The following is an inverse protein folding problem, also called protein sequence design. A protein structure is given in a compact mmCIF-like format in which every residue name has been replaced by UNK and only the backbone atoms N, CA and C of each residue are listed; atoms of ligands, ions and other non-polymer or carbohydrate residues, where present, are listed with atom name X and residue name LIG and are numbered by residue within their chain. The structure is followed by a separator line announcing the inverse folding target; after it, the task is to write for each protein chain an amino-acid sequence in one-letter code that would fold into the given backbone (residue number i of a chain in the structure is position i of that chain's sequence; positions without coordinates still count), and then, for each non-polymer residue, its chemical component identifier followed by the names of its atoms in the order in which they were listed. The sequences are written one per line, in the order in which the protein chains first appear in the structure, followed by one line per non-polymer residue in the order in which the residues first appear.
data_IF_734873091984
#
_entry.id   IF_734873091984
#
_cell.length_a   1.000
_cell.length_b   1.000
_cell.length_c   1.000
_cell.angle_alpha   90.00
_cell.angle_beta   90.00
_cell.angle_gamma   90.00
#
_symmetry.space_group_name_H-M   'P 1'
#
loop_
_entity.id
_entity.type
_entity.pdbx_description
1 polymer ?
#
# COMPACT_ATOMS: atom_id res chain seq x y z
N UNK A 1 -0.58 18.46 0.76
CA UNK A 1 0.30 18.66 -0.90
C UNK A 1 0.54 17.85 -1.56
N UNK A 2 0.23 17.94 -2.41
CA UNK A 2 0.62 17.88 -4.24
C UNK A 2 1.83 18.04 -4.51
N UNK A 3 2.91 17.29 -5.01
CA UNK A 3 4.05 17.96 -5.70
C UNK A 3 3.91 18.16 -7.04
N UNK A 4 4.21 18.93 -8.04
CA UNK A 4 4.50 18.95 -9.25
C UNK A 4 5.57 17.44 -9.42
N UNK A 5 5.82 17.12 -10.91
CA UNK A 5 6.17 16.23 -11.35
C UNK A 5 8.05 16.26 -11.08
N UNK A 6 8.23 16.92 -11.15
CA UNK A 6 9.89 17.81 -10.96
C UNK A 6 10.24 18.10 -9.70
N UNK A 7 9.11 18.49 -8.77
CA UNK A 7 9.35 18.39 -7.24
C UNK A 7 9.50 17.29 -6.57
N UNK A 8 8.59 16.18 -6.91
CA UNK A 8 8.26 14.83 -6.84
C UNK A 8 9.66 13.69 -7.29
N UNK A 9 9.97 13.90 -8.19
CA UNK A 9 11.04 13.31 -9.25
C UNK A 9 12.11 13.62 -7.92
N UNK A 10 12.55 14.80 -7.77
CA UNK A 10 13.16 15.51 -6.82
C UNK A 10 13.60 14.59 -4.80
N UNK A 11 12.03 14.70 -4.89
CA UNK A 11 12.03 14.33 -3.76
C UNK A 11 12.16 12.46 -3.58
N UNK A 12 11.80 11.63 -4.68
CA UNK A 12 11.71 10.46 -4.57
C UNK A 12 13.22 9.98 -4.82
N UNK A 13 14.20 11.25 -5.72
CA UNK A 13 15.11 10.41 -6.27
C UNK A 13 16.22 10.95 -4.71
N UNK A 14 16.24 12.00 -3.65
CA UNK A 14 16.66 12.21 -2.52
C UNK A 14 16.66 11.76 -0.99
N UNK A 15 15.21 11.25 -1.25
CA UNK A 15 14.98 11.06 -0.04
C UNK A 15 13.76 9.69 0.29
N UNK A 16 13.95 9.18 1.90
CA UNK A 16 12.92 7.58 1.60
C UNK A 16 11.80 8.58 1.51
N UNK A 17 10.26 8.08 0.94
CA UNK A 17 8.86 8.15 1.33
C UNK A 17 8.39 7.61 2.28
N UNK A 18 7.47 8.16 2.92
CA UNK A 18 6.64 7.64 4.01
C UNK A 18 5.39 7.31 3.22
N UNK A 19 5.17 6.08 3.38
CA UNK A 19 3.83 5.95 3.13
C UNK A 19 2.88 4.70 4.26
N UNK A 20 1.62 4.37 4.15
CA UNK A 20 0.79 3.76 4.43
C UNK A 20 0.20 2.38 4.08
N UNK A 21 0.30 1.61 4.25
CA UNK A 21 -0.26 0.39 3.47
C UNK A 21 -1.55 -0.54 4.33
N UNK A 22 -2.40 -0.69 3.67
CA UNK A 22 -3.95 -1.27 4.47
C UNK A 22 -3.76 -2.70 3.95
N UNK A 23 -3.83 -3.51 5.01
CA UNK A 23 -4.05 -4.80 5.03
C UNK A 23 -5.65 -4.81 5.27
N UNK A 24 -6.28 -5.07 4.16
CA UNK A 24 -8.03 -5.08 4.41
C UNK A 24 -8.52 -6.17 4.04
N UNK A 25 -8.81 -7.05 5.57
CA UNK A 25 -9.90 -8.00 5.45
C UNK A 25 -11.07 -8.17 5.43
N UNK A 26 -12.11 -8.69 4.83
CA UNK A 26 -13.36 -8.90 4.78
C UNK A 26 -13.86 -10.03 6.41
N UNK A 27 -15.15 -9.86 5.64
CA UNK A 27 -15.76 -10.64 6.83
C UNK A 27 -15.71 -12.33 6.42
N UNK A 28 -15.20 -13.08 5.06
CA UNK A 28 -14.98 -14.20 4.88
C UNK A 28 -13.15 -14.57 5.27
N UNK A 29 -12.46 -13.79 5.85
CA UNK A 29 -11.01 -14.10 5.96
C UNK A 29 -10.24 -13.67 4.64
N UNK A 30 -11.14 -12.63 3.70
CA UNK A 30 -9.81 -12.66 2.45
C UNK A 30 -9.53 -11.49 2.45
N UNK A 31 -8.62 -11.08 1.89
CA UNK A 31 -7.19 -10.01 1.48
C UNK A 31 -7.89 -9.31 0.11
N UNK A 32 -7.88 -7.89 0.36
CA UNK A 32 -7.73 -6.99 -0.82
C UNK A 32 -6.82 -6.81 -1.39
N UNK A 33 -6.37 -7.06 -3.06
CA UNK A 33 -5.47 -6.65 -3.40
C UNK A 33 -5.73 -5.56 -5.04
N UNK A 34 -5.12 -4.84 -5.12
CA UNK A 34 -5.44 -4.29 -6.78
C UNK A 34 -3.97 -3.92 -7.55
N UNK A 35 -4.32 -4.84 -8.82
CA UNK A 35 -3.35 -4.77 -9.89
C UNK A 35 -2.83 -3.06 -10.30
N UNK A 36 -1.34 -2.77 -9.74
CA UNK A 36 -0.91 -1.35 -10.02
C UNK A 36 -1.15 -1.18 -12.02
N UNK A 37 -1.17 0.00 -12.29
CA UNK A 37 -1.09 0.59 -13.21
C UNK A 37 0.09 1.79 -13.98
N UNK A 38 0.66 2.12 -13.03
CA UNK A 38 2.05 2.67 -12.94
C UNK A 38 2.74 2.21 -12.09
N UNK A 39 4.33 2.61 -12.52
CA UNK A 39 5.58 2.18 -12.03
C UNK A 39 5.39 3.14 -10.89
N UNK A 40 6.58 3.03 -10.01
CA UNK A 40 6.95 1.53 -9.90
C UNK A 40 6.11 0.27 -9.88
N UNK A 41 6.86 -1.48 -10.30
CA UNK A 41 6.48 -2.21 -10.03
C UNK A 41 5.02 -2.35 -10.98
N UNK A 42 4.75 -1.95 -11.66
CA UNK A 42 3.36 -1.81 -12.85
C UNK A 42 3.22 -3.18 -12.95
N UNK A 43 1.92 -3.73 -13.00
CA UNK A 43 1.37 -5.13 -13.54
C UNK A 43 1.16 -5.83 -12.36
N UNK A 44 1.89 -5.44 -11.34
CA UNK A 44 2.07 -6.12 -10.07
C UNK A 44 0.61 -6.28 -8.99
N UNK A 45 0.63 -7.04 -8.27
CA UNK A 45 -0.49 -6.75 -7.24
C UNK A 45 -0.20 -6.49 -5.94
N UNK A 46 -1.13 -5.45 -5.54
CA UNK A 46 -0.28 -4.78 -4.12
C UNK A 46 -1.84 -4.67 -3.18
N UNK A 47 -1.44 -4.61 -1.86
CA UNK A 47 -2.37 -4.11 -1.10
C UNK A 47 -2.76 -2.77 -1.58
N UNK A 48 -3.79 -2.03 -1.28
CA UNK A 48 -4.19 -0.44 -1.38
C UNK A 48 -2.89 0.25 -0.68
N UNK A 49 -3.21 1.37 -0.38
CA UNK A 49 -2.40 2.29 0.31
C UNK A 49 -1.49 3.80 -0.45
N UNK A 50 -0.92 4.05 -0.12
CA UNK A 50 -0.42 5.31 -0.39
C UNK A 50 0.56 6.10 0.56
N UNK A 51 1.09 7.41 -0.23
CA UNK A 51 2.07 8.77 0.59
C UNK A 51 1.19 9.14 1.39
N UNK A 52 2.18 8.89 3.19
CA UNK A 52 1.72 10.92 3.78
C UNK A 52 2.09 11.54 2.60
N UNK A 53 1.57 12.69 3.15
CA UNK A 53 1.56 14.37 2.70
C UNK A 53 2.54 15.05 3.56
N UNK A 54 2.89 16.00 3.05
CA UNK A 54 3.54 16.66 4.29
C UNK A 54 2.60 17.89 4.82
N UNK A 55 3.19 17.77 6.16
CA UNK A 55 2.39 18.50 7.31
C UNK A 55 0.65 17.63 7.62
N UNK A 56 0.78 16.29 7.30
CA UNK A 56 -0.99 15.56 6.96
C UNK A 56 -0.32 14.56 8.75
N UNK A 57 -1.42 14.95 9.56
CA UNK A 57 -1.18 13.85 10.70
C UNK A 57 -1.44 11.96 9.88
N UNK A 58 -1.03 11.39 11.07
CA UNK A 58 -1.11 9.90 10.13
C UNK A 58 -2.95 9.27 10.32
N UNK A 59 -3.29 10.09 11.19
CA UNK A 59 -4.74 10.03 11.37
C UNK A 59 -5.74 10.34 10.16
N UNK A 60 -5.10 11.72 10.14
CA UNK A 60 -5.59 12.40 8.12
C UNK A 60 -5.12 11.51 6.74
N UNK A 61 -3.77 10.90 7.35
CA UNK A 61 -3.78 10.55 5.97
C UNK A 61 -4.14 9.00 6.07
N UNK A 62 -4.86 8.50 7.02
CA UNK A 62 -5.48 7.09 6.93
C UNK A 62 -6.93 7.36 6.64
N UNK A 63 -7.51 8.49 6.87
CA UNK A 63 -8.96 8.99 6.52
C UNK A 63 -8.63 8.69 4.77
N UNK A 64 -7.61 10.07 4.45
CA UNK A 64 -7.90 10.46 3.41
C UNK A 64 -7.21 9.22 2.58
N UNK A 65 -6.63 8.58 2.45
CA UNK A 65 -6.09 7.46 1.85
C UNK A 65 -7.03 6.38 2.01
N UNK A 66 -7.62 5.72 3.31
CA UNK A 66 -8.85 4.96 3.06
C UNK A 66 -10.39 5.35 2.02
N UNK A 67 -10.64 6.95 2.41
CA UNK A 67 -11.51 7.20 1.19
C UNK A 67 -11.13 6.92 -0.34
N UNK A 68 -9.93 7.40 -0.26
CA UNK A 68 -9.35 7.33 -2.15
C UNK A 68 -9.27 5.86 -2.27
N UNK A 69 -8.59 5.37 -1.65
CA UNK A 69 -8.60 3.21 -1.88
C UNK A 69 -9.58 2.52 -1.67
N UNK A 70 -10.23 2.24 -0.68
CA UNK A 70 -11.40 1.71 -0.67
C UNK A 70 -13.08 2.31 -0.74
N UNK A 71 -13.38 3.76 -1.16
CA UNK A 71 -14.28 4.62 -1.40
C UNK A 71 -14.81 4.80 -0.08
N UNK A 72 -14.52 4.14 1.10
CA UNK A 72 -15.09 4.76 2.59
C UNK A 72 -13.79 4.99 3.10
N UNK A 73 -13.93 6.15 3.92
CA UNK A 73 -12.77 6.96 5.19
C UNK A 73 -13.44 5.99 6.34
N UNK A 74 -12.04 6.03 7.07
CA UNK A 74 -11.79 5.10 7.93
C UNK A 74 -11.28 5.64 9.07
N UNK A 75 -11.39 5.85 10.32
CA UNK A 75 -10.38 6.40 11.54
C UNK A 75 -9.31 5.56 11.49
N UNK A 76 -8.60 6.13 12.23
CA UNK A 76 -6.92 5.46 12.16
C UNK A 76 -7.16 4.08 13.72
N UNK A 77 -8.26 4.44 14.53
CA UNK A 77 -8.71 3.48 16.11
C UNK A 77 -9.30 2.50 15.09
N UNK A 78 -9.71 2.47 14.19
CA UNK A 78 -10.77 1.80 13.48
C UNK A 78 -9.56 0.37 13.02
N UNK A 79 -8.14 0.72 13.01
CA UNK A 79 -7.22 -0.21 12.45
C UNK A 79 -6.19 -0.52 13.36
N UNK A 80 -5.44 -2.12 13.21
CA UNK A 80 -4.80 -2.32 13.85
C UNK A 80 -3.17 -2.23 13.56
N UNK A 81 -2.12 -1.88 14.03
CA UNK A 81 -1.22 -1.65 13.43
C UNK A 81 0.19 -2.73 13.20
N UNK A 82 0.36 -3.25 12.26
CA UNK A 82 0.85 -3.99 11.85
C UNK A 82 2.54 -3.99 11.28
N UNK A 83 3.14 -2.81 11.73
CA UNK A 83 4.90 -3.17 12.01
C UNK A 83 5.32 -1.78 10.99
N UNK A 84 6.63 -1.76 10.79
CA UNK A 84 7.20 -1.07 10.31
C UNK A 84 8.41 -1.46 9.31
N UNK A 85 7.99 -1.25 7.79
CA UNK A 85 8.34 -2.20 6.85
C UNK A 85 9.40 -1.49 5.78
N UNK A 86 10.29 -1.68 4.96
CA UNK A 86 10.99 -1.13 4.25
C UNK A 86 11.11 -1.79 2.98
N UNK A 87 10.24 -0.78 1.61
CA UNK A 87 10.31 -1.05 0.53
C UNK A 87 10.93 -0.40 -0.38
N UNK A 88 12.38 -1.13 -1.20
CA UNK A 88 13.12 -1.09 -2.09
C UNK A 88 12.42 -1.11 -3.19
N UNK A 89 12.48 -0.06 -4.16
CA UNK A 89 12.73 -0.72 -6.42
C UNK A 89 13.61 0.03 -6.77
N UNK A 90 13.87 -1.01 -7.51
CA UNK A 90 15.19 -0.03 -8.57
C UNK A 90 14.48 1.08 -9.81
N UNK A 91 13.04 0.75 -9.58
CA UNK A 91 12.44 1.55 -10.65
C UNK A 91 11.63 2.78 -9.98
N UNK A 92 11.25 3.74 -10.98
CA UNK A 92 10.19 4.86 -10.39
C UNK A 92 9.11 5.32 -11.25
N UNK A 93 8.34 6.09 -10.79
CA UNK A 93 7.04 6.57 -11.45
C UNK A 93 7.46 7.38 -13.10
N UNK A 94 8.70 7.90 -13.02
CA UNK A 94 8.88 8.47 -13.77
C UNK A 94 9.60 7.97 -14.87
N UNK A 95 10.03 6.66 -14.72
CA UNK A 95 11.19 5.92 -15.69
C UNK A 95 12.64 6.67 -15.93
N UNK A 96 12.81 7.51 -14.70
CA UNK A 96 14.23 7.99 -15.06
C UNK A 96 15.24 6.98 -14.33
N UNK A 97 16.70 7.16 -14.10
CA UNK A 97 17.59 6.39 -13.80
C UNK A 97 18.04 6.90 -12.28
N UNK A 98 17.13 5.83 -11.36
CA UNK A 98 16.74 6.76 -9.87
C UNK A 98 15.85 5.48 -9.29
N UNK A 99 16.63 5.08 -8.01
CA UNK A 99 15.23 3.73 -7.81
C UNK A 99 14.44 4.71 -6.30
N UNK A 100 13.39 4.42 -5.95
CA UNK A 100 12.34 4.47 -5.19
C UNK A 100 12.22 3.77 -3.63
N UNK A 101 12.39 4.47 -2.42
CA UNK A 101 12.22 3.79 -0.99
C UNK A 101 11.36 4.30 -0.11
N UNK A 102 10.64 3.90 0.25
CA UNK A 102 9.52 3.75 0.91
C UNK A 102 9.93 3.18 2.10
N UNK A 103 9.85 4.14 3.74
CA UNK A 103 9.47 3.51 5.08
C UNK A 103 7.72 3.26 4.86
N UNK A 104 6.94 2.45 4.96
CA UNK A 104 6.03 1.66 5.23
C UNK A 104 5.65 1.54 6.89
N UNK A 105 4.48 2.02 6.91
CA UNK A 105 3.26 1.79 8.07
C UNK A 105 2.29 0.85 7.89
N UNK A 106 2.35 -0.65 7.99
CA UNK A 106 1.56 -1.45 7.69
C UNK A 106 0.37 -0.96 8.70
N UNK A 107 -1.00 -1.38 8.32
CA UNK A 107 -2.23 -1.60 9.06
C UNK A 107 -2.97 -2.02 8.77
N UNK A 108 -3.76 -3.17 9.52
CA UNK A 108 -4.86 -4.17 9.08
C UNK A 108 -5.93 -3.45 9.72
N UNK A 109 -6.59 -3.86 8.96
CA UNK A 109 -8.21 -3.30 9.11
C UNK A 109 -9.20 -4.01 8.52
N UNK A 110 -10.11 -4.66 9.27
CA UNK A 110 -11.23 -5.68 9.26
C UNK A 110 -12.51 -4.53 8.57
N UNK A 111 -12.78 -4.78 7.45
CA UNK A 111 -14.27 -4.24 6.59
C UNK A 111 -15.27 -5.83 6.43
N UNK A 112 -16.79 -5.07 6.41
CA UNK A 112 -17.75 -5.95 5.51
C UNK A 112 -17.58 -5.50 3.96
N UNK A 113 -17.31 -6.46 3.01
CA UNK A 113 -17.10 -5.92 2.09
C UNK A 113 -18.10 -5.23 0.89
N UNK A 114 -19.52 -5.76 1.94
CA UNK A 114 -20.31 -4.49 0.80
C UNK A 114 -20.09 -2.68 1.78
N UNK A 115 -19.48 -2.69 2.57
CA UNK A 115 -19.05 -1.26 2.84
C UNK A 115 -18.44 -0.43 2.05
N UNK A 116 -17.15 -1.39 1.07
CA UNK A 116 -16.67 -0.61 0.11
C UNK A 116 -17.07 -0.36 -1.02
N UNK A 117 -16.64 0.85 -1.91
CA UNK A 117 -16.90 1.46 -3.04
C UNK A 117 -15.31 1.77 -3.75
N UNK A 118 -14.97 0.26 -4.74
CA UNK A 118 -13.88 0.39 -4.85
C UNK A 118 -13.52 1.28 -6.50
N UNK A 119 -12.29 2.31 -6.38
CA UNK A 119 -12.40 3.14 -7.13
C UNK A 119 -11.82 2.27 -8.71
N UNK A 120 -12.59 2.74 -9.91
CA UNK A 120 -11.87 2.15 -10.94
C UNK A 120 -10.32 2.73 -11.90
N UNK A 121 -10.20 3.81 -11.09
CA UNK A 121 -8.93 4.79 -11.54
C UNK A 121 -7.59 4.61 -11.07
N UNK A 122 -7.70 4.17 -9.96
CA UNK A 122 -6.03 3.82 -9.54
C UNK A 122 -5.59 2.44 -10.02
N UNK A 123 -6.60 1.11 -10.37
CA UNK A 123 -6.02 0.04 -10.52
C UNK A 123 -6.97 -0.39 -11.73
N UNK A 124 -6.69 -1.74 -12.42
CA UNK A 124 -7.32 -1.88 -13.55
C UNK A 124 -8.26 -2.92 -13.08
N UNK A 125 -7.90 -3.46 -12.04
CA UNK A 125 -8.67 -5.08 -11.47
C UNK A 125 -8.28 -5.00 -10.04
N UNK A 126 -8.97 -5.14 -9.27
CA UNK A 126 -9.56 -5.88 -7.72
C UNK A 126 -9.70 -7.24 -7.57
N UNK A 127 -9.08 -7.54 -6.07
CA UNK A 127 -10.02 -9.14 -5.93
C UNK A 127 -9.89 -9.12 -4.35
N UNK A 128 -10.72 -10.12 -4.07
CA UNK A 128 -10.01 -10.46 -2.44
C UNK A 128 -9.85 -12.34 -2.68
N UNK A 129 -8.95 -11.82 -1.98
CA UNK A 129 -7.92 -13.16 -2.13
C UNK A 129 -7.25 -14.05 -0.48
N UNK A 130 -7.73 -15.26 -0.37
CA UNK A 130 -7.16 -15.64 0.53
C UNK A 130 -5.51 -15.84 0.92
N UNK A 131 -4.83 -15.56 1.79
CA UNK A 131 -3.57 -15.29 2.36
C UNK A 131 -2.27 -16.18 2.29
N UNK A 132 -3.09 -17.67 1.46
CA UNK A 132 -2.29 -18.66 1.20
C UNK A 132 -1.97 -18.66 -0.10
N UNK A 133 -3.13 -18.15 -0.90
CA UNK A 133 -2.91 -17.44 -2.48
C UNK A 133 -2.55 -16.84 -2.73
N UNK A 134 -2.51 -15.46 -2.26
CA UNK A 134 -1.09 -13.90 -2.24
C UNK A 134 -0.03 -14.64 -2.01
N UNK A 135 0.34 -15.37 -0.98
CA UNK A 135 1.76 -15.90 -0.74
C UNK A 135 2.48 -17.23 -1.60
N UNK A 136 2.21 -17.43 -2.52
CA UNK A 136 2.33 -18.58 -3.92
C UNK A 136 2.03 -17.74 -5.27
N UNK A 137 1.27 -16.93 -5.28
CA UNK A 137 1.31 -16.14 -6.42
C UNK A 137 2.43 -15.24 -7.02
N UNK A 138 3.37 -15.70 -8.06
CA UNK A 138 4.26 -14.59 -8.29
C UNK A 138 3.80 -13.50 -8.84
N UNK A 139 2.74 -13.22 -9.62
CA UNK A 139 2.30 -11.63 -9.74
C UNK A 139 1.83 -11.13 -8.62
N UNK A 140 1.91 -10.97 -7.19
CA UNK A 140 1.47 -10.43 -6.13
C UNK A 140 3.28 -10.00 -5.80
N UNK A 141 3.00 -8.74 -5.66
CA UNK A 141 4.33 -8.31 -5.71
C UNK A 141 5.10 -8.70 -3.70
N UNK A 142 6.56 -9.45 -4.17
CA UNK A 142 7.18 -9.39 -2.99
C UNK A 142 7.13 -8.73 -1.78
N UNK A 143 6.85 -7.57 -1.70
CA UNK A 143 6.58 -6.49 -0.83
C UNK A 143 4.74 -7.05 -0.31
N UNK A 144 4.32 -7.32 -0.91
CA UNK A 144 2.64 -7.40 -0.51
C UNK A 144 2.70 -9.31 0.39
N UNK A 145 3.04 -10.15 -0.54
CA UNK A 145 3.65 -11.19 0.03
C UNK A 145 4.10 -11.37 1.48
N UNK A 146 5.11 -10.53 1.36
CA UNK A 146 5.83 -10.38 2.87
C UNK A 146 4.71 -10.48 3.84
N UNK A 147 3.54 -9.64 4.05
CA UNK A 147 2.51 -9.20 5.04
C UNK A 147 1.83 -10.27 5.86
N UNK A 148 2.06 -11.51 4.42
CA UNK A 148 1.33 -12.96 4.76
C UNK A 148 2.22 -14.37 4.75
N UNK A 149 3.42 -13.95 4.85
CA UNK A 149 4.45 -15.03 5.39
C UNK A 149 5.68 -14.76 6.17
N UNK A 150 5.50 -15.03 7.38
CA UNK A 150 6.13 -14.84 8.43
C UNK A 150 7.02 -15.22 8.29
N UNK A 151 8.04 -16.24 7.33
CA UNK A 151 9.67 -16.45 6.65
C UNK A 151 10.47 -15.12 5.95
N UNK A 152 9.26 -14.34 5.67
CA UNK A 152 9.75 -12.96 4.60
C UNK A 152 9.64 -11.35 5.77
N UNK A 153 9.56 -11.43 6.82
CA UNK A 153 9.11 -10.57 7.81
C UNK A 153 10.60 -10.20 8.66
N UNK A 154 11.83 -10.49 8.25
CA UNK A 154 13.23 -10.27 8.62
C UNK A 154 13.33 -8.75 8.91
N UNK A 155 13.29 -8.17 9.62
CA UNK A 155 13.76 -6.95 9.69
C UNK A 155 12.38 -5.96 9.84
N UNK A 156 11.62 -6.62 10.25
CA UNK A 156 10.09 -5.77 10.60
C UNK A 156 10.10 -5.15 11.62
N UNK A 157 10.01 -3.89 12.43
CA UNK A 157 9.74 -3.42 13.55
C UNK A 157 8.11 -3.58 13.82
N UNK A 158 8.08 -3.86 15.06
CA UNK A 158 7.19 -3.53 15.77
C UNK A 158 5.54 -4.87 14.94
N UNK A 159 6.21 -5.55 14.99
CA UNK A 159 5.53 -6.89 14.90
C UNK A 159 5.35 -8.14 16.21
#
# INVERSE_FOLDING_TARGET
MFLDHEQFSTVVRLTPLISLDLIVENEHGDFLVGKRTNRPAQGYWFVPGGRVLKDESLEQAFSRLTQAELGQGFCLSDARFFGVWQHFYDDNFSGGDFSTHYVVLGFRLRVRKDELSLPVQQHDAYCWRKSAALVEDQQVHYNTRAYFNEALQDGVLGL
#
